data_IF_387877318137
#
_entry.id   IF_387877318137
#
_cell.length_a   1.000
_cell.length_b   1.000
_cell.length_c   1.000
_cell.angle_alpha   90.00
_cell.angle_beta   90.00
_cell.angle_gamma   90.00
#
_symmetry.space_group_name_H-M   'P 1'
#
loop_
_entity.id
_entity.type
_entity.pdbx_description
1 polymer ?
#
# COMPACT_ATOMS: atom_id res chain seq x y z
N UNK A 1 -3.51 12.44 -15.58
CA UNK A 1 -4.12 11.85 -14.36
C UNK A 1 -3.64 10.31 -14.09
N UNK A 2 -2.12 10.52 -13.90
CA UNK A 2 -1.70 8.98 -13.54
C UNK A 2 -0.79 9.35 -12.00
N UNK A 3 -0.79 10.89 -11.56
CA UNK A 3 -0.13 11.14 -10.25
C UNK A 3 -0.68 10.76 -8.76
N UNK A 4 -1.73 10.08 -8.63
CA UNK A 4 -2.35 9.52 -7.54
C UNK A 4 -2.21 7.88 -7.88
N UNK A 5 -1.99 7.17 -8.98
CA UNK A 5 -1.33 5.69 -9.06
C UNK A 5 0.41 5.78 -8.75
N UNK A 6 1.31 6.74 -9.03
CA UNK A 6 2.28 6.73 -9.35
C UNK A 6 3.28 7.25 -7.60
N UNK A 7 2.32 8.23 -6.88
CA UNK A 7 2.14 8.28 -5.58
C UNK A 7 1.51 7.43 -4.52
N UNK A 8 0.76 6.53 -5.25
CA UNK A 8 0.09 5.34 -4.09
C UNK A 8 1.38 3.75 -4.20
N UNK A 9 1.62 3.78 -5.44
CA UNK A 9 3.12 2.74 -5.81
C UNK A 9 4.55 3.11 -4.84
N UNK A 10 4.86 4.44 -4.99
CA UNK A 10 6.17 4.98 -4.27
C UNK A 10 5.53 4.89 -2.58
N UNK A 11 4.63 5.12 -2.18
CA UNK A 11 4.38 4.92 -0.91
C UNK A 11 4.28 3.71 -0.68
N UNK A 12 3.52 2.58 -1.12
CA UNK A 12 3.58 1.33 -0.78
C UNK A 12 5.34 0.57 -0.38
N UNK A 13 5.91 1.37 -1.57
CA UNK A 13 7.35 0.82 -1.95
C UNK A 13 7.76 1.20 -0.63
N UNK A 14 8.23 2.29 -0.36
CA UNK A 14 8.66 2.88 0.67
C UNK A 14 8.53 2.35 1.82
N UNK A 15 6.74 1.94 2.38
CA UNK A 15 6.55 1.12 3.50
C UNK A 15 6.84 -0.26 3.51
N UNK A 16 6.95 -1.07 2.50
CA UNK A 16 7.51 -2.26 2.29
C UNK A 16 8.63 -2.30 2.21
N UNK A 17 10.27 -1.49 2.36
CA UNK A 17 11.45 -1.17 1.87
C UNK A 17 11.75 -0.86 3.46
N UNK A 18 10.44 -0.16 4.16
CA UNK A 18 10.74 0.16 5.64
C UNK A 18 10.29 -1.42 6.71
N UNK A 19 9.60 -1.74 6.43
CA UNK A 19 8.88 -3.30 7.28
C UNK A 19 10.18 -3.69 7.75
N UNK A 20 11.33 -4.53 7.12
CA UNK A 20 12.87 -4.97 8.14
C UNK A 20 13.01 -4.05 9.56
N UNK A 21 13.50 -3.08 8.82
CA UNK A 21 13.63 -1.80 9.95
C UNK A 21 12.33 -1.77 11.03
N UNK A 22 11.55 -1.56 10.50
CA UNK A 22 10.12 -1.42 11.89
C UNK A 22 9.92 -3.00 12.51
N UNK A 23 10.29 -3.98 11.90
CA UNK A 23 10.02 -5.47 12.46
C UNK A 23 11.38 -6.05 13.20
N UNK A 24 12.84 -4.93 13.25
CA UNK A 24 13.57 -5.39 13.96
C UNK A 24 13.42 -4.30 15.29
N UNK A 25 13.04 -2.84 15.01
CA UNK A 25 13.54 -2.27 15.96
C UNK A 25 12.06 -1.53 16.83
N UNK A 26 10.58 -1.92 16.49
CA UNK A 26 9.26 -1.44 16.83
C UNK A 26 8.45 -2.56 17.30
N UNK A 27 7.46 -2.62 18.37
CA UNK A 27 7.15 -2.66 18.83
C UNK A 27 5.96 -3.77 18.08
N UNK A 28 5.06 -4.98 18.48
CA UNK A 28 4.16 -5.52 18.21
C UNK A 28 3.37 -4.60 17.40
N UNK A 29 3.03 -3.67 18.20
CA UNK A 29 1.32 -3.13 17.82
C UNK A 29 2.07 -1.88 16.57
N UNK A 30 2.93 -1.47 16.67
CA UNK A 30 3.48 -0.52 15.41
C UNK A 30 3.76 -1.20 14.50
N UNK A 31 4.09 -2.69 14.31
CA UNK A 31 4.38 -3.71 13.26
C UNK A 31 3.21 -4.06 12.84
N UNK A 32 1.79 -3.78 13.75
CA UNK A 32 0.37 -4.44 13.14
C UNK A 32 -0.08 -3.13 12.20
N UNK A 33 0.62 -1.99 13.06
CA UNK A 33 0.09 -0.61 12.70
C UNK A 33 0.51 -0.38 10.95
N UNK A 34 1.95 -0.82 11.20
CA UNK A 34 2.82 -0.58 9.46
C UNK A 34 1.70 -1.25 8.66
N UNK A 35 1.95 -2.93 8.79
CA UNK A 35 0.84 -3.68 8.37
C UNK A 35 -0.61 -3.51 7.88
N UNK A 36 -1.18 -3.05 8.32
CA UNK A 36 -2.36 -2.04 8.09
C UNK A 36 -2.06 -1.51 7.53
N UNK A 37 -1.52 -0.07 7.41
CA UNK A 37 -1.09 0.48 6.43
C UNK A 37 -0.83 0.07 5.27
N UNK A 38 0.01 -0.92 5.03
CA UNK A 38 0.49 -1.48 3.48
C UNK A 38 -1.05 -2.26 3.08
N UNK A 39 -1.82 -2.91 3.95
CA UNK A 39 -3.05 -3.43 3.12
C UNK A 39 -3.69 -2.25 2.73
N UNK A 40 -3.79 -1.64 3.29
CA UNK A 40 -4.21 0.02 2.98
C UNK A 40 -4.54 0.64 1.40
N UNK A 41 -3.85 0.84 1.40
CA UNK A 41 -2.08 1.22 0.50
C UNK A 41 -2.67 0.46 -0.93
N UNK A 42 -2.35 -1.21 -0.84
CA UNK A 42 -2.44 -2.01 -1.57
C UNK A 42 -4.14 -2.07 -2.02
N UNK A 43 -5.27 -1.97 -1.37
CA UNK A 43 -5.99 -1.67 -1.42
C UNK A 43 -6.29 -0.30 -2.26
N UNK A 44 -6.11 0.50 -2.02
CA UNK A 44 -6.44 1.43 -3.48
C UNK A 44 -5.36 1.42 -4.55
N UNK A 45 -4.29 0.69 -4.30
CA UNK A 45 -3.50 0.57 -5.49
C UNK A 45 -4.39 -0.53 -6.47
N UNK A 46 -4.44 -1.60 -6.24
CA UNK A 46 -5.63 -2.53 -6.59
C UNK A 46 -7.16 -1.73 -7.25
N UNK A 47 -7.81 -0.80 -6.32
CA UNK A 47 -8.57 0.19 -7.36
C UNK A 47 -8.54 0.95 -8.04
N UNK A 48 -7.23 1.74 -8.20
CA UNK A 48 -6.85 2.30 -9.03
C UNK A 48 -6.14 1.80 -10.16
N UNK A 49 -5.51 0.74 -10.11
CA UNK A 49 -5.12 -0.23 -11.44
C UNK A 49 -6.38 -0.48 -11.91
N UNK A 50 -7.22 -1.25 -11.27
CA UNK A 50 -8.61 -1.36 -12.36
C UNK A 50 -9.21 -0.59 -12.93
N UNK A 51 -9.20 0.45 -12.08
CA UNK A 51 -10.15 1.90 -12.40
C UNK A 51 -9.36 1.86 -14.08
N UNK A 52 -7.76 2.50 -14.00
CA UNK A 52 -7.22 2.88 -15.07
C UNK A 52 -6.91 1.51 -15.83
N UNK A 53 -7.51 0.55 -15.96
CA UNK A 53 -7.64 -0.47 -16.33
C UNK A 53 -8.83 -0.68 -17.67
N UNK A 54 -9.74 -0.46 -16.92
CA UNK A 54 -11.03 -0.43 -17.35
C UNK A 54 -12.04 -1.32 -16.92
N UNK A 55 -11.10 -2.10 -15.67
CA UNK A 55 -11.67 -3.96 -15.27
C UNK A 55 -13.36 -3.32 -14.70
N UNK A 56 -13.79 -4.11 -14.63
CA UNK A 56 -15.23 -3.84 -13.79
C UNK A 56 -14.65 -4.80 -12.44
N UNK A 57 -15.67 -4.04 -11.39
CA UNK A 57 -15.73 -4.41 -10.28
C UNK A 57 -16.35 -5.64 -9.56
N UNK A 58 -15.80 -6.52 -9.36
CA UNK A 58 -16.75 -7.58 -8.77
C UNK A 58 -17.97 -6.91 -7.73
N UNK A 59 -19.38 -7.55 -8.02
CA UNK A 59 -20.74 -6.86 -7.14
C UNK A 59 -20.67 -7.62 -6.06
#
# INVERSE_FOLDING_TARGET
MNYKLHNVTRNLRELIKALPAVRANCSAEVIDRHIRLIAHFQRQYDQLVRATAGLPSPA
#
